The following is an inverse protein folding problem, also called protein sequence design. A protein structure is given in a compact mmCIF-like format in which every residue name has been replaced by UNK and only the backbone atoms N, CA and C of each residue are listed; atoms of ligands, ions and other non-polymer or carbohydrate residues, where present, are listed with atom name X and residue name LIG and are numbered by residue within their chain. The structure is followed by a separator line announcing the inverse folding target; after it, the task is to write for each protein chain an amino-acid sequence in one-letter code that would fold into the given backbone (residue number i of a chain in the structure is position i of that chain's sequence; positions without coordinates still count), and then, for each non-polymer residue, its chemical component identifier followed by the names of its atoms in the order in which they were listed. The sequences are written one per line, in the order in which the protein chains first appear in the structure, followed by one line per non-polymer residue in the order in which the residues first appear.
data_IF_146861014050
#
_entry.id   IF_146861014050
#
_cell.length_a   1.000
_cell.length_b   1.000
_cell.length_c   1.000
_cell.angle_alpha   90.00
_cell.angle_beta   90.00
_cell.angle_gamma   90.00
#
_symmetry.space_group_name_H-M   'P 1'
#
loop_
_entity.id
_entity.type
_entity.pdbx_description
1 polymer ?
#
# COMPACT_ATOMS: atom_id res chain seq x y z
N UNK A 1 -10.64 -1.26 -3.01
CA UNK A 1 -11.06 -0.32 -3.97
C UNK A 1 -10.83 -0.04 -5.40
N UNK A 2 -10.54 0.33 -6.67
CA UNK A 2 -10.07 0.10 -7.87
C UNK A 2 -9.17 1.49 -8.01
N UNK A 3 -8.44 1.30 -8.73
CA UNK A 3 -7.07 2.35 -8.89
C UNK A 3 -7.95 3.48 -9.75
N UNK A 4 -8.89 3.75 -10.60
CA UNK A 4 -9.61 4.76 -10.47
C UNK A 4 -9.99 5.60 -9.52
N UNK A 5 -10.51 5.05 -8.18
CA UNK A 5 -10.33 5.83 -6.76
C UNK A 5 -9.76 6.08 -6.28
N UNK A 6 -8.44 5.44 -6.49
CA UNK A 6 -7.24 5.80 -6.06
C UNK A 6 -6.64 6.96 -6.94
N UNK A 7 -6.70 7.12 -8.02
CA UNK A 7 -6.01 8.38 -9.03
C UNK A 7 -6.79 9.10 -8.60
N UNK A 8 -8.37 9.23 -8.08
CA UNK A 8 -9.63 10.81 -8.00
C UNK A 8 -8.74 11.17 -6.19
N UNK A 9 -8.17 9.85 -5.51
CA UNK A 9 -8.32 10.83 -4.21
C UNK A 9 -6.28 11.14 -4.20
N UNK A 10 -5.73 10.85 -5.23
CA UNK A 10 -4.48 11.60 -5.73
C UNK A 10 -4.58 13.19 -6.14
N UNK A 11 -5.37 12.89 -6.93
CA UNK A 11 -5.57 14.39 -7.85
C UNK A 11 -6.20 15.23 -6.66
N UNK A 12 -7.31 14.94 -5.90
CA UNK A 12 -7.90 15.81 -4.63
C UNK A 12 -6.18 15.79 -3.41
N UNK A 13 -5.33 14.91 -3.46
CA UNK A 13 -4.52 15.54 -2.48
C UNK A 13 -3.63 16.23 -3.23
N UNK A 14 -3.28 16.12 -4.90
CA UNK A 14 -2.78 17.41 -5.41
C UNK A 14 -2.36 18.41 -5.36
N UNK A 15 -4.12 19.13 -5.41
CA UNK A 15 -5.11 20.42 -5.50
C UNK A 15 -4.43 20.75 -4.01
N UNK A 16 -5.02 19.76 -2.98
CA UNK A 16 -4.47 20.48 -1.82
C UNK A 16 -3.19 20.55 -1.50
N UNK A 17 -1.94 20.02 -2.00
CA UNK A 17 -0.61 20.09 -2.13
C UNK A 17 -0.14 21.77 -2.93
N UNK A 18 -0.85 21.82 -3.52
CA UNK A 18 -0.58 23.33 -4.93
C UNK A 18 -1.39 24.48 -3.40
N UNK A 19 -2.44 24.36 -3.25
CA UNK A 19 -2.94 24.93 -2.38
C UNK A 19 -1.97 25.37 -0.92
N UNK A 20 -1.24 24.52 -0.54
CA UNK A 20 -0.25 24.97 0.41
C UNK A 20 -0.83 23.90 1.72
N UNK A 21 -1.83 23.17 1.65
CA UNK A 21 -2.79 22.68 2.94
C UNK A 21 -2.11 21.79 3.37
N UNK A 22 -1.37 20.85 2.75
CA UNK A 22 -1.03 19.34 2.40
C UNK A 22 0.63 19.22 2.28
N UNK A 23 1.76 18.66 2.98
CA UNK A 23 3.25 18.46 2.54
C UNK A 23 3.03 17.39 0.98
N UNK A 24 4.14 17.60 0.63
CA UNK A 24 4.45 16.58 -0.31
C UNK A 24 4.82 15.10 -0.03
N UNK A 25 4.08 13.95 -1.22
CA UNK A 25 4.16 12.91 -0.85
C UNK A 25 5.67 12.22 -1.56
N UNK A 26 6.52 12.30 -0.88
CA UNK A 26 7.99 12.54 -1.32
C UNK A 26 8.00 10.61 -1.54
N UNK A 27 8.97 10.02 -2.74
CA UNK A 27 8.93 8.80 -2.76
C UNK A 27 9.49 8.17 -1.39
N UNK A 28 10.48 9.03 -0.64
CA UNK A 28 11.14 7.61 0.80
C UNK A 28 9.51 7.41 1.48
N UNK A 29 8.51 8.60 1.76
CA UNK A 29 7.64 8.39 2.21
C UNK A 29 6.62 7.04 1.77
N UNK A 30 6.78 6.88 0.42
CA UNK A 30 6.32 5.39 0.04
C UNK A 30 6.88 4.37 0.16
N UNK A 31 8.16 4.22 -0.34
CA UNK A 31 9.15 3.00 -0.03
C UNK A 31 9.33 2.61 1.75
N UNK A 32 9.31 3.61 2.44
CA UNK A 32 9.03 3.19 4.18
C UNK A 32 7.56 2.54 4.12
N UNK A 33 6.90 2.94 3.60
CA UNK A 33 5.06 2.39 3.78
C UNK A 33 5.58 0.57 3.21
N UNK A 34 5.74 0.48 1.73
CA UNK A 34 6.48 -0.41 1.00
C UNK A 34 7.28 -1.53 1.99
N UNK A 35 8.07 -1.14 2.33
CA UNK A 35 9.18 -2.42 2.96
C UNK A 35 8.50 -2.34 4.37
N UNK A 36 7.28 -1.79 5.27
CA UNK A 36 6.89 -2.08 6.31
C UNK A 36 5.76 -2.98 5.78
N UNK A 37 4.87 -2.64 4.30
CA UNK A 37 3.76 -4.16 4.17
C UNK A 37 4.47 -5.50 3.88
N UNK A 38 5.46 -5.22 2.81
CA UNK A 38 6.15 -6.54 2.31
C UNK A 38 6.71 -7.30 3.76
N UNK A 39 7.20 -6.72 4.67
CA UNK A 39 7.79 -7.73 5.87
C UNK A 39 6.40 -7.79 6.60
N UNK A 40 5.35 -6.92 6.92
CA UNK A 40 3.94 -7.75 7.45
C UNK A 40 3.27 -9.05 6.16
N UNK A 41 3.35 -9.15 5.15
CA UNK A 41 3.60 -10.11 4.14
C UNK A 41 3.69 -11.22 4.56
N UNK A 42 5.39 -11.17 4.24
CA UNK A 42 6.39 -12.08 4.35
C UNK A 42 6.33 -12.60 6.15
N UNK A 43 5.84 -12.37 7.19
CA UNK A 43 5.65 -12.74 8.79
C UNK A 43 4.42 -13.42 8.52
N UNK A 44 3.42 -12.69 7.47
CA UNK A 44 1.90 -13.59 7.72
C UNK A 44 2.01 -14.91 7.00
N UNK A 45 2.89 -15.25 5.77
CA UNK A 45 3.00 -16.11 4.84
C UNK A 45 4.24 -17.12 5.76
N UNK A 46 4.90 -16.72 6.34
CA UNK A 46 5.64 -17.39 7.63
C UNK A 46 4.82 -18.40 8.60
N UNK A 47 3.57 -17.47 9.10
CA UNK A 47 2.69 -17.81 9.75
C UNK A 47 1.64 -18.70 9.39
N UNK A 48 1.44 -18.59 8.38
CA UNK A 48 0.52 -19.26 7.37
C UNK A 48 1.15 -21.10 6.92
N UNK A 49 2.59 -21.16 6.87
CA UNK A 49 3.41 -22.30 6.54
C UNK A 49 3.28 -23.04 8.20
N UNK A 50 3.74 -22.20 9.54
CA UNK A 50 3.71 -23.05 10.43
C UNK A 50 2.21 -23.56 11.11
N UNK A 51 1.35 -22.67 10.88
CA UNK A 51 0.27 -22.96 11.40
C UNK A 51 -0.88 -24.58 10.84
N UNK A 52 -1.14 -25.59 11.88
CA UNK A 52 -1.95 -26.68 10.89
C UNK A 52 -3.40 -26.26 11.80
N UNK A 53 -3.79 -25.41 11.86
CA UNK A 53 -5.17 -24.61 12.19
C UNK A 53 -5.74 -24.31 11.27
N UNK A 54 -6.32 -24.50 10.61
CA UNK A 54 -7.22 -24.51 9.47
C UNK A 54 -8.35 -23.16 9.83
N UNK A 55 -8.77 -22.94 11.02
CA UNK A 55 -9.80 -22.03 11.24
C UNK A 55 -8.72 -20.11 11.33
N UNK A 56 -6.99 -20.51 11.89
CA UNK A 56 -6.47 -19.71 11.92
C UNK A 56 -5.88 -19.13 10.41
N UNK A 57 -5.47 -20.34 9.76
CA UNK A 57 -4.89 -20.30 8.02
C UNK A 57 -6.16 -19.22 7.76
N UNK A 58 -7.16 -19.42 7.78
CA UNK A 58 -8.33 -18.93 6.70
C UNK A 58 -8.26 -17.13 7.33
N UNK A 59 -7.77 -16.82 8.66
CA UNK A 59 -7.68 -15.52 9.05
C UNK A 59 -6.48 -14.80 8.35
N UNK A 60 -5.07 -15.89 8.19
CA UNK A 60 -4.16 -15.19 7.56
C UNK A 60 -4.34 -15.32 6.80
N UNK A 61 -4.85 -15.65 5.96
CA UNK A 61 -5.18 -15.81 4.47
C UNK A 61 -5.71 -14.39 4.31
N UNK A 62 -6.94 -14.30 4.36
CA UNK A 62 -7.50 -12.42 4.76
C UNK A 62 -6.72 -11.54 5.33
N UNK A 63 -5.88 -11.80 6.38
CA UNK A 63 -4.70 -10.37 6.49
C UNK A 63 -3.68 -10.35 5.60
N UNK A 64 -3.56 -11.86 5.01
CA UNK A 64 -2.71 -11.58 3.52
C UNK A 64 -2.79 -10.63 2.64
N UNK A 65 -4.16 -10.88 2.48
CA UNK A 65 -5.10 -11.02 0.87
C UNK A 65 -4.86 -9.08 1.15
N UNK A 66 -5.25 -8.50 2.53
CA UNK A 66 -5.29 -7.31 2.57
C UNK A 66 -4.06 -6.62 2.68
N UNK A 67 -2.64 -7.32 2.88
CA UNK A 67 -1.06 -6.92 2.68
C UNK A 67 -1.66 -6.27 1.38
N UNK A 68 -1.40 -7.58 0.41
CA UNK A 68 -1.00 -7.40 -0.73
C UNK A 68 -2.32 -6.42 -1.93
N UNK A 69 -3.12 -6.19 -1.16
CA UNK A 69 -4.07 -5.15 -2.00
C UNK A 69 -2.98 -3.74 -1.45
N UNK A 70 -3.25 -3.51 -0.15
CA UNK A 70 -2.03 -2.05 0.38
C UNK A 70 -0.68 -1.98 -0.54
N UNK A 71 0.08 -3.32 -0.57
CA UNK A 71 1.18 -3.04 -1.29
C UNK A 71 1.35 -3.11 -2.94
N UNK A 72 0.03 -3.43 -3.56
CA UNK A 72 -0.39 -2.91 -4.99
C UNK A 72 -0.83 -1.41 -5.23
N UNK A 73 -0.95 -0.78 -3.97
CA UNK A 73 -1.57 1.06 -3.88
C UNK A 73 -0.08 1.42 -3.75
N UNK A 74 0.19 1.12 -2.71
CA UNK A 74 1.63 1.78 -2.60
C UNK A 74 2.59 1.92 -4.08
N UNK A 75 2.43 0.55 -5.00
CA UNK A 75 3.47 0.36 -6.04
C UNK A 75 2.83 1.14 -6.94
N UNK A 76 1.47 1.40 -7.20
CA UNK A 76 0.75 2.12 -7.87
C UNK A 76 1.19 3.81 -7.61
N UNK A 77 1.31 3.85 -5.69
CA UNK A 77 1.22 5.65 -5.86
C UNK A 77 2.96 5.98 -6.03
N UNK A 78 4.20 4.47 -6.15
CA UNK A 78 5.47 4.86 -6.00
C UNK A 78 5.61 5.84 -7.19
N UNK A 79 4.69 4.57 -8.52
CA UNK A 79 5.23 5.19 -10.00
C UNK A 79 3.89 6.37 -10.51
N UNK A 80 3.64 6.75 -9.49
CA UNK A 80 2.78 8.66 -9.72
C UNK A 80 4.04 9.10 -8.84
N UNK A 81 4.27 9.24 -7.92
CA UNK A 81 5.19 10.34 -7.16
C UNK A 81 6.73 10.51 -7.59
N UNK A 82 7.24 9.16 -8.46
CA UNK A 82 8.51 9.13 -9.11
C UNK A 82 8.40 9.31 -10.97
N UNK A 83 7.34 9.79 -11.33
CA UNK A 83 6.72 9.87 -12.47
C UNK A 83 7.32 11.51 -12.17
N UNK A 84 8.12 12.33 -13.45
CA UNK A 84 8.36 13.54 -13.09
C UNK A 84 7.28 14.47 -13.70
N UNK A 85 6.79 15.76 -12.95
CA UNK A 85 5.58 16.53 -13.68
C UNK A 85 5.92 16.99 -14.65
N UNK A 86 5.32 16.59 -15.51
CA UNK A 86 5.47 17.05 -17.13
C UNK A 86 4.60 18.05 -17.04
#
# INVERSE_FOLDING_TARGET
MGLKKLAARLAEYRERQEAGRVREIRPEHVERILAKLTRKEASLSEEMAETSDTEKRTRLEQKRKIALEQIARAEWLMAQVKKPAS
#
